data_IF_413466065451
#
_entry.id   IF_413466065451
#
_cell.length_a   1.000
_cell.length_b   1.000
_cell.length_c   1.000
_cell.angle_alpha   90.00
_cell.angle_beta   90.00
_cell.angle_gamma   90.00
#
_symmetry.space_group_name_H-M   'P 1'
#
loop_
_entity.id
_entity.type
_entity.pdbx_description
1 polymer ?
#
# COMPACT_ATOMS: atom_id res chain seq x y z
N UNK A 1 -9.97 69.00 -30.04
CA UNK A 1 -10.66 67.82 -29.29
C UNK A 1 -10.07 67.03 -30.11
N UNK A 2 -9.67 65.93 -29.08
CA UNK A 2 -9.75 64.92 -28.07
C UNK A 2 -10.50 63.84 -28.81
N UNK A 3 -10.25 62.21 -28.91
CA UNK A 3 -9.04 61.76 -28.38
C UNK A 3 -8.89 60.27 -29.17
N UNK A 4 -8.14 59.79 -29.51
CA UNK A 4 -7.69 58.30 -30.01
C UNK A 4 -7.19 57.25 -29.13
N UNK A 5 -8.19 55.98 -28.52
CA UNK A 5 -8.02 55.35 -28.12
C UNK A 5 -8.97 53.94 -28.34
N UNK A 6 -7.87 53.28 -29.76
CA UNK A 6 -8.22 51.86 -30.04
C UNK A 6 -6.88 50.92 -30.35
N UNK A 7 -5.78 51.89 -30.15
CA UNK A 7 -4.48 51.23 -30.74
C UNK A 7 -3.63 51.22 -29.85
N UNK A 8 -3.51 51.51 -28.37
CA UNK A 8 -3.33 51.47 -26.98
C UNK A 8 -3.33 50.17 -26.44
N UNK A 9 -4.53 49.29 -26.83
CA UNK A 9 -5.07 47.64 -26.14
C UNK A 9 -4.01 46.91 -26.57
N UNK A 10 -3.78 46.79 -28.22
CA UNK A 10 -3.16 45.79 -28.84
C UNK A 10 -1.73 45.18 -28.55
N UNK A 11 -1.09 46.16 -27.77
CA UNK A 11 0.44 46.35 -27.72
C UNK A 11 0.33 45.38 -25.84
N UNK A 12 -0.65 46.21 -25.15
CA UNK A 12 -0.48 45.48 -23.79
C UNK A 12 -0.86 44.01 -23.45
N UNK A 13 -1.63 43.32 -24.44
CA UNK A 13 -1.54 42.06 -24.16
C UNK A 13 -0.62 40.94 -24.84
N UNK A 14 0.41 41.49 -26.03
CA UNK A 14 1.18 41.06 -26.10
C UNK A 14 2.48 40.89 -25.08
N UNK A 15 2.52 41.58 -24.49
CA UNK A 15 3.57 41.98 -23.47
C UNK A 15 2.86 41.05 -22.13
N UNK A 16 1.97 41.03 -21.82
CA UNK A 16 1.17 40.04 -20.60
C UNK A 16 1.47 38.80 -21.62
N UNK A 17 1.23 38.11 -22.27
CA UNK A 17 1.11 36.76 -22.92
C UNK A 17 3.06 36.15 -23.07
N UNK A 18 4.16 37.58 -23.29
CA UNK A 18 5.54 37.08 -23.09
C UNK A 18 5.69 37.03 -21.47
N UNK A 19 5.25 37.33 -20.66
CA UNK A 19 5.17 37.14 -19.09
C UNK A 19 4.68 36.33 -18.27
N UNK A 20 3.99 35.01 -19.74
CA UNK A 20 3.30 34.06 -19.33
C UNK A 20 4.69 32.84 -19.36
N UNK A 21 5.45 32.86 -18.89
CA UNK A 21 6.37 32.23 -18.75
C UNK A 21 6.11 30.33 -19.04
N UNK A 22 6.47 29.60 -19.59
CA UNK A 22 6.04 28.34 -19.59
C UNK A 22 7.17 27.51 -18.50
N UNK A 23 6.40 26.59 -17.52
CA UNK A 23 6.63 25.53 -17.14
C UNK A 23 7.99 25.51 -16.30
N UNK A 24 8.45 26.05 -15.22
CA UNK A 24 9.14 25.32 -14.32
C UNK A 24 8.73 25.59 -12.78
N UNK A 25 7.51 24.88 -11.91
CA UNK A 25 7.76 25.46 -10.84
C UNK A 25 9.27 24.48 -10.11
N UNK A 26 9.99 25.99 -9.79
CA UNK A 26 10.86 25.42 -9.29
C UNK A 26 10.57 25.20 -7.53
N UNK A 27 9.92 24.08 -7.11
CA UNK A 27 9.39 24.10 -5.54
C UNK A 27 10.50 24.42 -4.36
N UNK A 28 10.60 25.42 -4.31
CA UNK A 28 11.44 25.56 -3.07
C UNK A 28 10.34 26.72 -2.14
N UNK A 29 9.45 25.85 -1.81
CA UNK A 29 8.59 26.22 -0.91
C UNK A 29 8.65 25.17 0.64
N UNK A 30 9.22 25.86 1.41
CA UNK A 30 8.69 25.34 2.58
C UNK A 30 8.53 24.04 3.37
N UNK A 31 9.42 23.46 3.73
CA UNK A 31 9.02 22.15 4.36
C UNK A 31 7.60 22.32 5.28
N UNK A 32 6.68 21.45 4.74
CA UNK A 32 5.28 21.09 5.54
C UNK A 32 6.44 19.80 6.09
N UNK A 33 7.31 20.17 7.10
CA UNK A 33 7.93 19.64 8.14
C UNK A 33 6.87 19.13 8.84
N UNK A 34 6.61 17.76 8.83
CA UNK A 34 5.82 16.84 9.87
C UNK A 34 6.49 17.05 11.09
N UNK A 35 5.08 17.93 11.38
CA UNK A 35 6.09 18.12 13.41
C UNK A 35 5.47 16.90 13.70
N UNK A 36 6.32 15.93 14.31
CA UNK A 36 5.85 15.39 15.18
C UNK A 36 4.75 15.66 16.26
N UNK A 37 3.32 15.40 16.24
CA UNK A 37 2.61 15.68 16.91
C UNK A 37 2.27 15.16 18.32
N UNK A 38 2.85 15.70 19.72
CA UNK A 38 3.03 15.05 20.87
C UNK A 38 4.06 14.54 21.47
N UNK A 39 4.18 14.34 22.78
CA UNK A 39 4.77 13.73 23.43
C UNK A 39 4.89 12.36 23.34
N UNK A 40 4.45 11.69 22.54
CA UNK A 40 4.30 10.17 22.39
C UNK A 40 5.45 9.15 22.50
N UNK A 41 6.56 9.92 22.62
CA UNK A 41 7.62 8.99 22.46
C UNK A 41 7.71 8.03 23.59
N UNK A 42 6.40 7.16 24.78
CA UNK A 42 6.29 5.96 24.95
C UNK A 42 5.55 5.32 23.84
N UNK A 43 4.58 5.89 24.09
CA UNK A 43 3.28 5.06 22.47
C UNK A 43 3.93 4.87 21.46
N UNK A 44 4.81 5.16 20.60
CA UNK A 44 5.75 4.80 19.48
C UNK A 44 6.60 3.77 19.55
N UNK A 45 6.95 3.57 20.77
CA UNK A 45 7.93 2.56 21.26
C UNK A 45 7.23 1.22 21.29
N UNK A 46 5.90 1.11 21.40
CA UNK A 46 5.44 0.02 21.48
C UNK A 46 4.55 -0.58 20.47
N UNK A 47 4.44 0.28 19.52
CA UNK A 47 4.14 0.00 18.13
C UNK A 47 4.49 -1.08 17.58
N UNK A 48 4.24 -2.23 16.19
CA UNK A 48 4.72 -2.50 15.72
C UNK A 48 4.47 -1.64 13.91
N UNK A 49 5.57 -2.07 13.55
CA UNK A 49 5.49 -1.30 12.05
C UNK A 49 4.20 -1.98 11.16
N UNK A 50 3.48 -1.68 10.42
CA UNK A 50 2.15 -1.89 9.86
C UNK A 50 2.52 -3.09 9.31
N UNK A 51 3.57 -3.21 8.42
CA UNK A 51 3.47 -5.11 8.26
C UNK A 51 3.81 -5.97 9.03
N UNK A 52 3.70 -5.91 10.42
CA UNK A 52 4.25 -7.14 11.09
C UNK A 52 2.52 -6.94 11.91
N UNK A 53 1.51 -6.22 12.00
CA UNK A 53 0.40 -6.15 12.23
C UNK A 53 -0.27 -7.34 12.12
N UNK A 54 -1.08 -8.01 13.05
CA UNK A 54 -1.80 -9.10 13.15
C UNK A 54 -2.94 -9.05 12.26
N UNK A 55 -3.97 -10.33 11.85
CA UNK A 55 -4.95 -9.59 11.64
C UNK A 55 -5.91 -9.46 12.62
N UNK A 56 -6.27 -8.29 12.96
CA UNK A 56 -7.64 -7.31 13.28
C UNK A 56 -8.72 -8.09 14.14
N UNK A 57 -9.25 -8.87 15.47
CA UNK A 57 -10.20 -8.75 15.44
C UNK A 57 -11.91 -8.06 15.26
N UNK A 58 -12.81 -8.38 14.17
CA UNK A 58 -13.85 -7.80 14.45
C UNK A 58 -14.56 -8.16 15.25
N UNK A 59 -15.07 -6.65 15.76
CA UNK A 59 -15.52 -6.30 16.81
C UNK A 59 -17.06 -6.20 16.73
N UNK A 60 -18.18 -6.43 17.35
CA UNK A 60 -19.59 -6.42 17.70
C UNK A 60 -19.87 -5.28 16.63
N UNK A 61 -19.47 -3.93 17.20
CA UNK A 61 -19.39 -3.26 15.99
C UNK A 61 -19.47 -2.67 14.82
N UNK A 62 -17.83 -3.34 14.22
CA UNK A 62 -18.19 -3.65 13.26
C UNK A 62 -18.76 -5.09 12.40
N UNK A 63 -19.07 -5.56 12.89
CA UNK A 63 -19.88 -6.97 12.24
C UNK A 63 -20.90 -6.15 12.36
N UNK A 64 -21.38 -5.27 13.02
CA UNK A 64 -23.21 -5.33 12.92
C UNK A 64 -23.37 -4.06 11.65
N UNK A 65 -22.22 -3.11 11.45
CA UNK A 65 -22.09 -2.35 9.85
C UNK A 65 -21.40 -3.08 8.99
N UNK A 66 -20.79 -4.41 9.06
CA UNK A 66 -20.20 -5.39 8.04
C UNK A 66 -22.17 -5.92 7.46
N UNK A 67 -23.17 -6.12 8.49
CA UNK A 67 -24.22 -6.73 8.57
C UNK A 67 -24.87 -5.54 7.82
N UNK A 68 -25.17 -4.40 8.14
CA UNK A 68 -25.90 -2.84 7.74
C UNK A 68 -25.87 -3.00 6.44
N UNK A 69 -24.52 -3.04 5.84
CA UNK A 69 -24.03 -2.44 4.27
C UNK A 69 -24.30 -4.10 3.62
N UNK A 70 -24.27 -5.13 4.18
CA UNK A 70 -24.72 -6.09 3.28
C UNK A 70 -26.34 -6.23 3.11
N UNK A 71 -26.95 -6.14 4.16
CA UNK A 71 -28.47 -5.66 4.09
C UNK A 71 -29.24 -4.43 3.07
N UNK A 72 -28.46 -3.34 3.22
CA UNK A 72 -28.79 -2.32 1.97
C UNK A 72 -28.25 -3.04 0.71
N UNK A 73 -27.17 -3.61 0.48
CA UNK A 73 -26.88 -4.52 -0.93
C UNK A 73 -28.23 -5.27 -1.44
N UNK A 74 -29.03 -5.86 0.06
CA UNK A 74 -30.15 -7.20 -0.03
C UNK A 74 -31.13 -6.27 -1.05
N UNK A 75 -31.56 -4.92 -0.35
CA UNK A 75 -32.65 -4.41 -0.58
C UNK A 75 -32.08 -3.70 -2.39
N UNK A 76 -31.27 -3.48 -2.82
CA UNK A 76 -31.18 -3.15 -3.75
C UNK A 76 -31.73 -4.29 -4.96
N UNK A 77 -33.18 -4.70 -5.27
CA UNK A 77 -33.72 -5.32 -6.21
C UNK A 77 -33.20 -5.38 -7.50
N UNK A 78 -33.15 -6.60 -8.25
CA UNK A 78 -32.80 -7.01 -9.75
C UNK A 78 -33.37 -5.66 -10.36
N UNK A 79 -33.05 -4.58 -10.89
CA UNK A 79 -32.77 -3.57 -11.81
C UNK A 79 -33.09 -4.41 -13.15
N UNK A 80 -34.64 -4.36 -13.92
CA UNK A 80 -34.94 -5.06 -14.94
C UNK A 80 -35.28 -4.49 -15.70
N UNK A 81 -34.80 -2.91 -15.81
CA UNK A 81 -34.27 -2.06 -17.06
C UNK A 81 -32.70 -1.02 -17.08
N UNK A 82 -32.37 -1.64 -18.03
CA UNK A 82 -31.32 -0.97 -18.37
C UNK A 82 -30.75 0.60 -18.44
N UNK A 83 -32.09 0.99 -18.12
CA UNK A 83 -32.40 2.69 -17.67
C UNK A 83 -32.33 3.18 -16.40
N UNK A 84 -32.60 1.51 -15.57
CA UNK A 84 -32.71 1.64 -13.97
C UNK A 84 -31.24 1.16 -13.71
N UNK A 85 -31.02 0.61 -14.36
CA UNK A 85 -29.09 0.42 -14.12
C UNK A 85 -28.16 1.58 -13.85
N UNK A 86 -28.37 2.19 -15.19
CA UNK A 86 -27.41 3.63 -15.37
C UNK A 86 -27.97 4.66 -13.77
N UNK A 87 -29.37 4.37 -13.74
CA UNK A 87 -29.72 5.78 -12.44
C UNK A 87 -29.16 4.92 -10.98
N UNK A 88 -29.56 3.43 -11.41
CA UNK A 88 -29.12 2.83 -9.64
C UNK A 88 -28.01 2.21 -9.54
N UNK A 89 -26.91 2.45 -10.10
CA UNK A 89 -25.80 1.62 -10.18
C UNK A 89 -25.01 2.30 -9.52
N UNK A 90 -24.84 3.78 -9.34
CA UNK A 90 -23.90 4.33 -8.01
C UNK A 90 -24.49 3.63 -6.74
N UNK A 91 -25.90 3.29 -6.36
CA UNK A 91 -26.11 2.59 -5.11
C UNK A 91 -25.48 1.25 -4.96
N UNK A 92 -24.87 0.49 -5.78
CA UNK A 92 -23.84 -0.40 -5.65
C UNK A 92 -22.60 -0.03 -5.26
N UNK A 93 -22.06 0.82 -4.76
CA UNK A 93 -20.84 1.75 -4.16
C UNK A 93 -21.78 1.72 -2.91
N UNK A 94 -21.15 0.99 -1.95
CA UNK A 94 -21.38 1.00 -0.44
C UNK A 94 -20.25 0.93 0.65
N UNK A 95 -20.36 1.95 1.22
CA UNK A 95 -19.10 1.94 2.16
C UNK A 95 -19.44 1.51 3.35
N UNK A 96 -19.01 0.96 4.09
CA UNK A 96 -18.72 0.87 6.02
C UNK A 96 -17.58 1.42 6.71
N UNK A 97 -18.04 1.38 8.04
CA UNK A 97 -17.34 2.64 8.99
C UNK A 97 -16.81 1.17 9.97
N UNK A 98 -15.33 0.93 9.30
CA UNK A 98 -14.50 -0.04 10.28
C UNK A 98 -13.46 0.40 10.71
N UNK A 99 -14.21 1.18 12.58
CA UNK A 99 -13.07 1.56 13.64
C UNK A 99 -12.98 2.59 13.35
N UNK A 100 -13.59 3.92 12.37
CA UNK A 100 -13.27 4.91 12.14
C UNK A 100 -12.62 5.14 11.30
N UNK A 101 -12.32 3.61 10.11
CA UNK A 101 -12.10 4.04 8.77
C UNK A 101 -12.78 3.25 8.00
N UNK A 102 -12.84 4.70 6.90
CA UNK A 102 -13.81 4.06 5.62
C UNK A 102 -13.55 2.85 4.70
N UNK A 103 -14.08 2.05 4.81
CA UNK A 103 -14.30 1.06 3.42
C UNK A 103 -15.43 0.81 2.45
N UNK A 104 -14.90 1.39 1.15
CA UNK A 104 -16.08 1.25 0.20
C UNK A 104 -15.67 -0.11 -0.64
N UNK A 105 -16.89 -0.21 -0.95
CA UNK A 105 -16.83 -2.00 -1.71
C UNK A 105 -16.33 -2.05 -3.07
N UNK A 106 -15.64 -2.94 -4.08
CA UNK A 106 -14.31 -2.37 -4.84
C UNK A 106 -13.68 -1.56 -5.12
N UNK A 107 -13.45 -0.49 -4.22
CA UNK A 107 -12.57 0.88 -4.04
C UNK A 107 -11.69 0.56 -3.34
N UNK A 108 -11.34 -0.04 -1.82
CA UNK A 108 -10.83 -0.17 -0.62
C UNK A 108 -11.11 0.97 0.11
N UNK A 109 -9.23 1.26 0.72
CA UNK A 109 -10.23 2.24 2.26
C UNK A 109 -9.81 3.82 1.70
N UNK A 110 -10.22 4.82 2.16
CA UNK A 110 -10.65 6.32 1.61
C UNK A 110 -11.11 6.50 2.50
N UNK A 111 -10.38 8.05 2.51
CA UNK A 111 -10.88 8.89 2.94
C UNK A 111 -11.74 10.05 2.68
N UNK A 112 -12.70 9.78 1.29
CA UNK A 112 -13.59 10.26 0.87
C UNK A 112 -15.02 9.86 1.26
N UNK A 113 -15.80 10.51 1.13
CA UNK A 113 -17.49 10.53 1.83
C UNK A 113 -17.89 9.23 0.51
N UNK A 114 -19.15 8.40 1.39
CA UNK A 114 -19.52 7.16 0.37
C UNK A 114 -19.93 7.94 -0.86
N UNK A 115 -20.76 9.31 -0.51
CA UNK A 115 -21.52 10.01 -1.82
C UNK A 115 -20.49 10.73 -2.76
N UNK A 116 -18.59 11.33 -2.54
CA UNK A 116 -17.69 11.24 -2.99
C UNK A 116 -16.90 9.99 -3.99
N UNK A 117 -17.05 9.16 -3.64
CA UNK A 117 -16.53 7.94 -3.98
C UNK A 117 -17.76 7.42 -4.68
N UNK A 118 -19.27 7.43 -4.61
CA UNK A 118 -20.07 7.45 -5.69
C UNK A 118 -20.24 8.05 -6.75
N UNK A 119 -20.01 9.41 -6.62
CA UNK A 119 -19.68 10.36 -7.52
C UNK A 119 -18.59 10.04 -8.52
N UNK A 120 -18.01 9.88 -8.17
CA UNK A 120 -16.15 9.64 -8.48
C UNK A 120 -16.24 8.34 -9.95
N UNK A 121 -17.26 7.04 -9.23
CA UNK A 121 -17.27 5.88 -9.89
C UNK A 121 -18.56 6.34 -11.15
N UNK A 122 -19.80 7.21 -10.78
CA UNK A 122 -20.32 7.55 -11.52
C UNK A 122 -20.73 8.20 -12.89
N UNK A 123 -18.98 9.46 -12.58
CA UNK A 123 -18.36 10.31 -13.86
C UNK A 123 -17.79 9.25 -14.10
N UNK A 124 -16.75 8.10 -13.81
CA UNK A 124 -16.10 7.23 -14.81
C UNK A 124 -17.14 6.59 -15.82
N UNK A 125 -17.94 6.06 -15.35
CA UNK A 125 -19.07 5.17 -16.47
C UNK A 125 -19.57 5.80 -17.33
N UNK A 126 -20.32 7.20 -16.87
CA UNK A 126 -20.53 7.96 -18.07
C UNK A 126 -19.67 8.62 -18.66
N UNK A 127 -18.28 8.38 -18.65
CA UNK A 127 -17.14 8.74 -19.60
C UNK A 127 -16.16 7.84 -20.33
N UNK A 128 -16.76 6.59 -19.83
CA UNK A 128 -16.20 5.37 -20.54
C UNK A 128 -17.34 5.16 -21.55
N UNK A 129 -18.59 5.23 -21.52
CA UNK A 129 -19.55 5.21 -22.26
C UNK A 129 -19.46 5.73 -23.61
N UNK A 130 -18.97 7.19 -22.93
CA UNK A 130 -18.77 8.29 -24.55
C UNK A 130 -17.43 7.95 -25.22
N UNK A 131 -16.12 7.62 -24.43
CA UNK A 131 -15.05 6.75 -24.94
C UNK A 131 -14.83 5.22 -25.80
N UNK A 132 -15.08 5.83 -27.32
CA UNK A 132 -15.29 4.02 -27.53
C UNK A 132 -13.88 3.92 -28.38
N UNK A 133 -12.83 4.81 -28.60
CA UNK A 133 -11.70 4.80 -28.89
C UNK A 133 -10.41 4.39 -28.19
N UNK A 134 -10.62 3.82 -26.61
CA UNK A 134 -9.72 3.33 -25.78
C UNK A 134 -9.60 1.90 -25.48
N UNK A 135 -8.22 1.48 -26.31
CA UNK A 135 -8.02 0.33 -26.22
C UNK A 135 -7.72 -0.38 -24.56
N UNK A 136 -8.34 -1.45 -24.18
CA UNK A 136 -9.22 -1.94 -22.60
C UNK A 136 -7.99 -2.85 -23.11
N UNK A 137 -7.09 -2.10 -21.54
CA UNK A 137 -5.84 -3.36 -21.07
C UNK A 137 -6.38 -4.48 -20.26
N UNK A 138 -7.16 -4.88 -19.89
CA UNK A 138 -7.77 -5.64 -18.70
C UNK A 138 -8.09 -5.09 -17.22
N UNK A 139 -7.65 -3.76 -16.70
CA UNK A 139 -8.78 -3.70 -15.40
C UNK A 139 -10.32 -3.52 -15.70
N UNK A 140 -10.99 -3.87 -14.41
CA UNK A 140 -12.42 -3.51 -14.87
C UNK A 140 -12.39 -1.98 -14.63
N UNK A 141 -13.46 -1.18 -15.78
CA UNK A 141 -13.68 0.32 -15.77
C UNK A 141 -14.82 -0.29 -14.98
N UNK A 142 -15.19 1.43 -14.59
CA UNK A 142 -16.06 2.06 -14.02
C UNK A 142 -17.76 0.87 -14.17
N UNK A 143 -18.17 0.94 -15.49
CA UNK A 143 -19.66 0.48 -16.05
C UNK A 143 -19.06 -1.15 -15.69
N UNK A 144 -18.11 -2.00 -15.74
CA UNK A 144 -17.86 -3.55 -15.66
C UNK A 144 -17.64 -3.70 -14.26
N UNK A 145 -17.62 -3.18 -13.60
CA UNK A 145 -17.66 -3.27 -12.21
C UNK A 145 -18.86 -3.01 -11.82
N UNK A 146 -19.51 -1.81 -12.02
CA UNK A 146 -21.17 -1.84 -11.26
C UNK A 146 -21.66 -3.19 -12.26
N UNK A 147 -21.58 -3.23 -13.50
CA UNK A 147 -22.22 -4.54 -14.08
C UNK A 147 -22.08 -5.98 -13.51
N UNK A 148 -20.95 -6.12 -12.93
CA UNK A 148 -20.51 -7.40 -12.35
C UNK A 148 -21.27 -7.63 -11.05
N UNK A 149 -21.11 -6.51 -10.23
CA UNK A 149 -21.79 -6.35 -9.27
C UNK A 149 -23.29 -6.88 -9.80
N UNK A 150 -24.18 -5.99 -10.75
CA UNK A 150 -25.53 -6.08 -10.65
C UNK A 150 -26.11 -7.81 -11.45
N UNK A 151 -24.88 -8.32 -12.13
CA UNK A 151 -25.24 -9.85 -12.71
C UNK A 151 -25.35 -10.97 -11.42
N UNK A 152 -24.69 -10.28 -9.81
CA UNK A 152 -25.25 -11.44 -8.93
C UNK A 152 -26.20 -11.70 -8.60
N UNK A 153 -26.54 -12.64 -8.39
CA UNK A 153 -27.84 -12.96 -7.12
C UNK A 153 -27.24 -12.20 -6.20
N UNK A 154 -29.07 -11.50 -5.35
CA UNK A 154 -28.52 -10.80 -4.19
C UNK A 154 -28.22 -11.95 -3.15
N UNK A 155 -28.25 -12.88 -3.21
CA UNK A 155 -27.63 -13.75 -2.10
C UNK A 155 -25.74 -14.07 -2.54
N UNK A 156 -25.31 -14.18 -3.73
CA UNK A 156 -24.13 -14.31 -4.47
C UNK A 156 -23.72 -13.08 -3.91
N UNK A 157 -24.33 -12.03 -4.12
CA UNK A 157 -23.66 -9.95 -4.11
C UNK A 157 -23.36 -10.52 -2.35
N UNK A 158 -24.52 -10.18 -1.37
CA UNK A 158 -24.39 -10.59 -0.09
C UNK A 158 -23.09 -11.58 0.50
N UNK A 159 -22.95 -12.19 0.21
CA UNK A 159 -21.85 -13.64 0.35
C UNK A 159 -20.34 -12.33 0.01
N UNK A 160 -20.51 -12.23 -1.49
CA UNK A 160 -19.06 -11.57 -1.88
C UNK A 160 -19.02 -9.89 -1.28
N UNK A 161 -19.81 -9.42 -0.58
CA UNK A 161 -19.94 -7.92 -0.01
C UNK A 161 -19.56 -8.54 1.69
N UNK A 162 -19.84 -9.00 1.99
CA UNK A 162 -19.64 -9.91 3.07
C UNK A 162 -18.02 -9.92 3.36
N UNK A 163 -17.94 -10.88 2.80
CA UNK A 163 -16.39 -11.65 2.56
C UNK A 163 -15.45 -10.11 1.98
N UNK A 164 -15.61 -9.54 1.18
CA UNK A 164 -14.66 -8.80 1.01
C UNK A 164 -14.43 -7.65 2.57
N UNK A 165 -15.73 -7.33 3.33
CA UNK A 165 -16.05 -5.94 4.16
C UNK A 165 -15.13 -7.08 5.47
N UNK A 166 -15.48 -8.25 5.47
CA UNK A 166 -14.86 -8.90 7.07
C UNK A 166 -13.03 -8.80 6.40
N UNK A 167 -12.83 -8.74 5.37
CA UNK A 167 -11.71 -8.90 5.11
C UNK A 167 -10.68 -7.60 5.01
N UNK A 168 -11.43 -6.56 4.84
CA UNK A 168 -11.20 -5.18 5.64
C UNK A 168 -11.17 -5.07 6.42
N UNK A 169 -12.24 -5.45 7.74
CA UNK A 169 -12.32 -5.43 8.85
C UNK A 169 -10.75 -5.74 10.03
N UNK A 170 -10.76 -6.74 9.08
CA UNK A 170 -9.56 -7.79 9.66
C UNK A 170 -7.98 -7.14 9.68
N UNK A 171 -8.04 -6.10 8.27
CA UNK A 171 -7.09 -5.53 8.31
C UNK A 171 -6.87 -3.93 8.51
N UNK A 172 -7.91 -3.73 9.90
CA UNK A 172 -8.06 -2.11 10.06
C UNK A 172 -6.96 -1.14 10.50
N UNK A 173 -6.16 -2.04 11.86
CA UNK A 173 -5.04 -2.16 12.42
C UNK A 173 -3.96 -1.53 11.27
N UNK A 174 -3.85 -2.30 10.25
CA UNK A 174 -2.93 -2.07 9.19
C UNK A 174 -2.70 -0.70 8.75
N UNK A 175 -4.32 -0.25 8.32
CA UNK A 175 -4.37 0.81 7.50
C UNK A 175 -4.45 2.28 8.77
N UNK A 176 -4.70 1.78 9.92
CA UNK A 176 -4.42 3.33 11.01
C UNK A 176 -3.00 3.16 11.37
N UNK A 177 -1.99 2.35 11.29
CA UNK A 177 -0.32 2.39 10.98
C UNK A 177 -0.45 2.80 9.91
N UNK A 178 -0.59 2.87 8.48
CA UNK A 178 -0.49 3.11 7.46
C UNK A 178 -0.66 4.64 7.45
N UNK A 179 -1.45 5.12 7.60
CA UNK A 179 -2.34 6.19 7.77
C UNK A 179 -1.04 7.26 9.06
N UNK A 180 -1.15 6.19 9.93
CA UNK A 180 -0.38 7.01 10.97
C UNK A 180 1.35 7.57 10.14
N UNK A 181 2.01 6.01 9.83
CA UNK A 181 3.18 6.35 9.50
C UNK A 181 3.50 6.97 8.48
N UNK A 182 2.59 7.31 7.38
CA UNK A 182 2.63 7.93 6.07
C UNK A 182 2.42 9.39 5.91
N UNK A 183 0.89 9.43 6.31
CA UNK A 183 0.05 10.41 6.41
C UNK A 183 0.40 11.54 8.01
N UNK A 184 0.88 10.80 8.79
CA UNK A 184 0.94 11.25 10.13
C UNK A 184 -0.13 11.63 10.41
N UNK A 185 -1.27 10.68 10.73
CA UNK A 185 -2.54 10.67 11.10
C UNK A 185 -2.45 10.53 12.70
N UNK A 186 -2.93 11.11 13.69
CA UNK A 186 -2.95 10.77 14.81
C UNK A 186 -3.58 9.35 15.40
N UNK A 187 -3.28 8.16 15.81
CA UNK A 187 -3.57 7.27 16.24
C UNK A 187 -4.74 7.83 17.51
N UNK A 188 -6.13 7.14 17.50
CA UNK A 188 -6.52 7.28 18.67
C UNK A 188 -6.00 6.99 20.02
N UNK A 189 -6.31 7.40 21.21
CA UNK A 189 -5.77 7.19 21.96
C UNK A 189 -5.83 6.05 23.02
N UNK A 190 -6.90 5.24 22.44
CA UNK A 190 -6.89 3.68 23.05
C UNK A 190 -6.80 2.80 22.00
N UNK A 191 -6.33 3.09 20.56
CA UNK A 191 -5.87 2.11 19.56
C UNK A 191 -5.08 1.06 19.97
N UNK A 192 -4.03 1.00 21.30
CA UNK A 192 -3.45 -0.62 21.57
C UNK A 192 -4.27 -0.96 22.26
N UNK A 193 -5.41 -0.41 22.98
CA UNK A 193 -6.34 -1.20 23.84
C UNK A 193 -7.55 -1.93 22.70
N UNK A 194 -7.59 -1.55 21.75
CA UNK A 194 -8.28 -1.79 20.47
C UNK A 194 -7.78 -2.75 19.85
N UNK A 195 -6.71 -2.78 19.25
CA UNK A 195 -5.74 -3.30 18.46
C UNK A 195 -4.67 -3.84 19.35
N UNK A 196 -4.53 -4.88 20.30
CA UNK A 196 -3.62 -5.40 20.95
C UNK A 196 -2.39 -5.71 20.05
N UNK A 197 -3.20 -6.27 19.04
CA UNK A 197 -2.46 -7.41 17.45
C UNK A 197 -1.02 -5.99 16.92
N UNK A 198 -1.58 -4.63 17.08
CA UNK A 198 -0.66 -3.49 16.86
C UNK A 198 0.59 -3.55 18.11
N UNK A 199 0.69 -3.78 19.69
CA UNK A 199 1.43 -4.07 20.29
C UNK A 199 2.75 -4.83 19.88
N UNK A 200 3.92 -4.21 20.12
CA UNK A 200 5.01 -4.86 20.05
C UNK A 200 5.35 -5.79 21.12
N UNK A 201 5.74 -6.91 21.06
CA UNK A 201 6.16 -8.26 22.37
C UNK A 201 6.87 -7.15 22.97
N UNK A 202 6.71 -6.87 24.76
CA UNK A 202 7.64 -6.73 24.83
C UNK A 202 8.85 -7.23 25.12
N UNK A 203 10.28 -6.83 24.77
CA UNK A 203 11.43 -7.61 25.07
C UNK A 203 11.03 -8.24 26.19
N UNK A 204 11.05 -9.63 26.21
CA UNK A 204 10.97 -10.56 27.50
C UNK A 204 12.14 -10.46 28.25
N UNK A 205 11.31 -10.03 29.41
CA UNK A 205 12.29 -9.64 30.43
C UNK A 205 13.97 -10.13 30.65
N UNK A 206 14.95 -9.89 29.85
CA UNK A 206 15.92 -10.79 29.47
C UNK A 206 16.50 -11.69 30.76
N UNK A 207 16.14 -12.97 30.07
CA UNK A 207 16.45 -13.80 31.17
C UNK A 207 17.70 -13.46 31.71
N UNK A 208 18.33 -13.02 33.45
CA UNK A 208 19.43 -13.03 33.84
C UNK A 208 20.24 -14.02 32.79
N UNK A 209 21.42 -13.28 32.37
CA UNK A 209 22.06 -13.78 31.71
C UNK A 209 22.97 -15.03 32.79
N UNK A 210 22.59 -16.73 32.80
CA UNK A 210 23.17 -17.18 33.69
C UNK A 210 24.71 -17.33 33.45
N UNK A 211 25.10 -16.49 34.61
CA UNK A 211 26.45 -16.52 34.81
C UNK A 211 27.35 -17.34 34.20
N UNK A 212 28.11 -17.12 33.76
CA UNK A 212 29.61 -17.97 32.76
C UNK A 212 29.41 -18.64 33.58
N UNK A 213 29.72 -20.11 34.00
CA UNK A 213 30.61 -20.98 34.56
C UNK A 213 32.18 -20.72 34.73
N UNK A 214 32.30 -20.38 35.74
CA UNK A 214 33.50 -19.95 35.41
C UNK A 214 34.42 -21.44 35.05
N UNK A 215 35.40 -21.20 34.37
CA UNK A 215 36.47 -22.56 34.01
C UNK A 215 36.74 -23.02 35.52
N UNK A 216 36.13 -24.41 35.85
CA UNK A 216 36.76 -24.87 36.71
C UNK A 216 38.27 -25.52 36.43
N UNK A 217 39.32 -25.43 37.24
CA UNK A 217 41.26 -25.59 37.16
C UNK A 217 41.27 -26.83 36.85
N UNK A 218 41.94 -27.61 35.88
CA UNK A 218 41.92 -28.67 36.00
C UNK A 218 42.43 -29.65 36.84
N UNK A 219 42.69 -30.41 37.88
CA UNK A 219 43.71 -30.78 38.89
C UNK A 219 45.01 -31.23 38.17
N UNK A 220 45.80 -30.60 38.86
CA UNK A 220 47.33 -30.85 39.47
C UNK A 220 47.52 -31.88 40.03
N UNK A 221 48.56 -32.57 39.47
CA UNK A 221 48.89 -34.03 40.13
C UNK A 221 49.44 -33.98 41.41
N UNK A 222 49.39 -34.83 42.18
CA UNK A 222 49.43 -34.98 43.69
C UNK A 222 50.88 -34.87 43.62
N UNK A 223 51.57 -34.43 44.57
CA UNK A 223 53.44 -35.32 45.56
C UNK A 223 52.56 -34.29 47.01
N UNK A 224 53.29 -35.63 47.48
CA UNK A 224 53.37 -35.37 49.33
C UNK A 224 54.62 -35.88 49.82
N UNK A 225 55.33 -35.56 51.04
CA UNK A 225 55.09 -34.67 52.13
C UNK A 225 56.49 -33.83 52.58
N UNK A 226 55.87 -33.15 53.65
CA UNK A 226 56.64 -32.65 54.84
C UNK A 226 56.63 -31.38 55.65
N UNK A 227 56.09 -31.57 56.37
CA UNK A 227 57.13 -30.39 57.63
C UNK A 227 56.01 -29.12 58.00
N UNK A 228 55.36 -29.49 59.57
CA UNK A 228 55.01 -28.82 60.37
C UNK A 228 54.72 -27.20 60.46
N UNK A 229 53.44 -26.74 61.30
CA UNK A 229 53.53 -25.78 62.15
C UNK A 229 52.18 -25.10 62.29
N UNK A 230 51.46 -24.98 63.17
CA UNK A 230 50.74 -24.11 63.86
C UNK A 230 51.41 -22.90 64.75
N UNK A 231 50.69 -21.99 65.29
CA UNK A 231 49.06 -21.21 64.58
C UNK A 231 49.53 -19.62 64.37
N UNK A 232 48.10 -19.21 63.61
CA UNK A 232 47.56 -17.94 64.50
C UNK A 232 45.93 -17.70 63.88
N UNK A 233 45.23 -17.21 65.01
CA UNK A 233 44.13 -16.70 64.60
C UNK A 233 44.16 -15.12 63.85
N UNK A 234 42.94 -15.02 62.61
CA UNK A 234 42.48 -13.79 62.66
C UNK A 234 40.78 -13.62 62.45
N UNK A 235 40.02 -12.94 62.94
CA UNK A 235 38.84 -12.03 62.88
C UNK A 235 37.98 -12.52 61.85
N UNK A 236 36.64 -12.81 62.20
CA UNK A 236 35.23 -13.00 61.42
C UNK A 236 35.42 -11.30 60.70
N UNK A 237 35.08 -10.85 59.29
CA UNK A 237 35.05 -9.79 58.94
C UNK A 237 33.06 -10.38 58.43
N UNK A 238 32.08 -10.14 59.25
CA UNK A 238 31.16 -10.22 58.71
C UNK A 238 30.92 -8.56 57.16
N UNK A 239 31.22 -8.59 56.03
CA UNK A 239 30.91 -7.79 54.59
C UNK A 239 29.38 -8.09 54.39
N UNK A 240 28.50 -6.74 54.71
CA UNK A 240 27.37 -6.71 54.18
C UNK A 240 27.15 -6.67 52.82
N UNK A 241 26.69 -7.87 51.82
CA UNK A 241 26.76 -7.01 50.71
C UNK A 241 26.09 -5.47 50.53
N UNK A 242 26.80 -4.32 50.20
CA UNK A 242 26.29 -3.66 49.32
C UNK A 242 25.46 -3.31 48.07
N UNK A 243 24.47 -3.50 48.19
CA UNK A 243 22.96 -3.77 46.98
C UNK A 243 23.34 -2.56 46.06
N UNK A 244 24.04 -3.45 44.87
CA UNK A 244 24.32 -2.65 43.57
C UNK A 244 23.17 -2.40 43.37
N UNK A 245 23.07 -0.36 42.99
CA UNK A 245 21.73 0.40 42.59
C UNK A 245 21.02 -0.51 41.49
N UNK A 246 20.25 -1.01 41.44
CA UNK A 246 19.68 -1.83 39.61
C UNK A 246 19.50 -0.52 39.08
N UNK A 247 19.81 -0.62 37.78
CA UNK A 247 19.52 0.54 37.10
C UNK A 247 18.06 0.49 36.74
N UNK A 248 17.63 1.79 36.76
CA UNK A 248 16.04 1.52 36.47
C UNK A 248 16.41 1.34 34.92
N UNK A 249 15.10 0.55 34.55
CA UNK A 249 14.77 0.31 33.24
C UNK A 249 14.87 1.49 32.21
N UNK A 250 15.45 1.37 31.68
CA UNK A 250 15.93 2.49 30.51
C UNK A 250 14.91 2.14 29.57
N UNK A 251 13.50 3.30 29.18
CA UNK A 251 12.41 2.91 28.28
C UNK A 251 12.92 2.63 27.09
N UNK A 252 12.79 2.29 26.15
CA UNK A 252 13.32 2.30 24.43
C UNK A 252 13.10 3.59 24.35
N UNK A 253 13.99 4.40 23.31
CA UNK A 253 13.72 5.40 22.52
C UNK A 253 12.41 5.12 21.42
N UNK A 254 11.37 5.62 21.20
CA UNK A 254 10.41 5.42 20.26
C UNK A 254 10.52 5.58 19.51
N UNK A 255 10.47 4.21 18.28
CA UNK A 255 10.61 4.41 16.98
C UNK A 255 10.15 5.46 15.93
N UNK A 256 10.69 6.36 15.67
CA UNK A 256 10.35 7.51 15.03
C UNK A 256 9.74 7.16 13.48
N UNK A 257 9.21 7.70 13.06
CA UNK A 257 8.44 7.67 11.74
C UNK A 257 9.49 8.06 10.46
N UNK A 258 9.92 7.28 10.08
CA UNK A 258 10.54 6.94 9.04
C UNK A 258 10.37 7.96 7.74
N UNK A 259 11.01 8.52 6.66
CA UNK A 259 10.91 9.29 6.52
C UNK A 259 11.78 9.11 5.42
N UNK A 260 11.40 9.42 3.64
CA UNK A 260 12.23 9.20 2.35
C UNK A 260 13.80 9.31 2.65
N UNK A 261 14.21 9.99 3.57
CA UNK A 261 15.81 10.30 3.60
C UNK A 261 16.40 8.94 4.42
N UNK A 262 15.07 8.17 4.98
CA UNK A 262 16.00 7.06 5.73
C UNK A 262 16.06 5.55 5.05
N UNK A 263 15.52 6.06 3.84
CA UNK A 263 15.77 4.35 2.80
C UNK A 263 16.59 4.62 2.21
N UNK A 264 17.62 3.75 1.81
CA UNK A 264 18.68 3.27 0.60
C UNK A 264 18.36 4.64 -0.44
N UNK A 265 19.33 4.86 -1.57
CA UNK A 265 19.24 5.32 -2.63
C UNK A 265 18.67 4.74 -4.19
N UNK A 266 19.16 3.14 -3.90
CA UNK A 266 18.10 2.39 -4.66
C UNK A 266 17.74 1.02 -4.22
N UNK A 267 16.74 0.40 -4.28
CA UNK A 267 16.40 -0.93 -3.30
C UNK A 267 15.27 -1.35 -4.83
N UNK A 268 15.47 -2.51 -4.82
CA UNK A 268 14.93 -3.56 -6.35
C UNK A 268 14.41 -5.19 -5.22
N UNK A 269 13.46 -5.54 -5.83
CA UNK A 269 12.81 -7.12 -5.10
C UNK A 269 12.19 -7.34 -6.85
N UNK A 270 12.38 -8.89 -6.91
CA UNK A 270 11.93 -9.64 -7.86
C UNK A 270 13.13 -9.57 -8.84
N UNK A 271 12.97 -10.95 -9.75
CA UNK A 271 14.17 -11.14 -10.60
C UNK A 271 13.37 -10.56 -11.93
N UNK A 272 14.17 -9.67 -13.00
CA UNK A 272 13.79 -9.08 -14.08
C UNK A 272 13.48 -10.61 -15.16
N UNK A 273 13.98 -11.86 -15.02
CA UNK A 273 13.52 -13.14 -15.82
C UNK A 273 12.51 -13.53 -15.49
N UNK A 274 11.44 -13.05 -14.58
CA UNK A 274 10.13 -13.30 -13.69
C UNK A 274 9.38 -12.85 -14.11
N UNK A 275 9.29 -12.32 -15.55
CA UNK A 275 8.25 -10.96 -16.26
C UNK A 275 7.63 -11.64 -17.36
N UNK A 276 6.16 -11.37 -18.27
CA UNK A 276 5.84 -12.02 -19.17
C UNK A 276 5.07 -10.72 -19.69
N UNK A 277 4.50 -10.51 -20.97
CA UNK A 277 3.92 -9.54 -21.83
C UNK A 277 2.40 -10.69 -21.54
N UNK A 278 1.14 -9.81 -21.42
CA UNK A 278 -0.16 -10.26 -21.23
C UNK A 278 -0.50 -11.07 -22.81
N UNK A 279 -0.93 -11.98 -22.70
CA UNK A 279 -1.50 -12.82 -23.74
C UNK A 279 -3.17 -12.30 -24.58
N UNK A 280 -3.67 -11.47 -23.64
CA UNK A 280 -4.86 -10.74 -24.28
C UNK A 280 -4.74 -9.63 -24.13
N UNK A 281 -5.95 -8.74 -24.49
CA UNK A 281 -5.59 -7.41 -24.35
C UNK A 281 -6.24 -6.91 -22.80
N UNK A 282 -7.50 -8.00 -22.23
CA UNK A 282 -7.86 -7.71 -21.30
C UNK A 282 -7.45 -8.86 -19.91
N UNK A 283 -6.18 -8.75 -20.13
CA UNK A 283 -5.32 -9.81 -19.58
C UNK A 283 -3.85 -9.37 -18.55
N UNK A 284 -4.17 -8.09 -18.43
CA UNK A 284 -3.50 -6.80 -17.25
C UNK A 284 -3.08 -7.55 -15.81
N UNK A 285 -4.49 -7.76 -15.45
CA UNK A 285 -4.60 -8.71 -13.70
C UNK A 285 -3.56 -10.25 -13.80
N UNK A 286 -4.11 -10.82 -14.35
CA UNK A 286 -3.81 -12.21 -14.93
C UNK A 286 -2.00 -12.35 -14.69
N UNK A 287 -1.42 -11.37 -15.76
CA UNK A 287 0.08 -11.22 -16.35
C UNK A 287 0.53 -10.50 -15.02
N UNK A 288 0.01 -9.71 -14.20
CA UNK A 288 0.58 -9.20 -13.35
C UNK A 288 0.94 -10.19 -12.03
N UNK A 289 -0.49 -10.79 -11.74
CA UNK A 289 -0.47 -11.55 -10.87
C UNK A 289 0.30 -12.76 -10.75
N UNK A 290 0.48 -13.50 -12.17
CA UNK A 290 1.84 -14.75 -12.35
C UNK A 290 2.91 -13.81 -11.99
N UNK A 291 3.57 -12.65 -12.94
CA UNK A 291 4.85 -11.88 -11.91
C UNK A 291 4.90 -12.10 -10.58
N UNK A 292 3.94 -11.20 -10.22
CA UNK A 292 3.82 -11.44 -8.64
C UNK A 292 4.32 -12.75 -8.00
N UNK A 293 3.24 -13.87 -8.14
CA UNK A 293 3.80 -15.22 -8.06
C UNK A 293 4.34 -15.69 -8.23
N UNK A 294 4.99 -15.73 -9.34
CA UNK A 294 6.22 -16.39 -9.56
C UNK A 294 7.49 -15.51 -8.84
N UNK A 295 7.44 -14.67 -8.78
CA UNK A 295 8.49 -13.89 -7.69
C UNK A 295 8.55 -14.46 -6.28
N UNK A 296 7.06 -14.83 -6.13
CA UNK A 296 7.24 -15.60 -4.63
C UNK A 296 7.65 -17.11 -5.23
N UNK A 297 7.18 -17.86 -5.76
CA UNK A 297 7.23 -19.74 -5.70
C UNK A 297 8.32 -19.72 -6.60
N UNK A 298 8.88 -19.27 -7.36
CA UNK A 298 9.94 -19.23 -8.41
C UNK A 298 9.85 -20.12 -9.53
N UNK A 299 8.14 -20.58 -9.51
CA UNK A 299 7.63 -20.86 -10.92
C UNK A 299 6.50 -20.09 -11.41
N UNK A 300 6.41 -19.57 -12.82
CA UNK A 300 5.30 -19.29 -13.50
C UNK A 300 3.93 -20.27 -13.46
N UNK A 301 2.85 -20.04 -13.01
CA UNK A 301 1.47 -20.67 -13.66
C UNK A 301 1.08 -19.60 -14.85
N UNK A 302 0.31 -20.54 -15.51
CA UNK A 302 -0.65 -19.89 -17.17
C UNK A 302 -0.99 -18.60 -16.88
N UNK A 303 -1.45 -17.65 -17.44
CA UNK A 303 -2.15 -16.54 -17.22
C UNK A 303 -3.67 -16.90 -17.17
N UNK A 304 -4.36 -17.96 -17.72
CA UNK A 304 -5.50 -18.86 -17.57
C UNK A 304 -5.84 -19.37 -16.82
N UNK A 305 -4.92 -19.57 -15.51
CA UNK A 305 -5.00 -20.36 -14.32
C UNK A 305 -5.26 -19.06 -13.21
N UNK A 306 -4.76 -17.41 -13.47
CA UNK A 306 -5.02 -16.87 -12.39
C UNK A 306 -5.81 -15.88 -13.22
N UNK A 307 -6.37 -16.05 -14.27
CA UNK A 307 -7.44 -15.56 -15.12
C UNK A 307 -8.68 -15.89 -14.32
N UNK A 308 -9.12 -17.54 -13.80
CA UNK A 308 -9.89 -18.04 -13.39
C UNK A 308 -9.44 -17.80 -11.59
N UNK A 309 -8.77 -17.50 -11.06
CA UNK A 309 -8.29 -17.34 -9.41
C UNK A 309 -8.96 -15.66 -9.39
N UNK A 310 -8.50 -15.20 -9.78
CA UNK A 310 -9.07 -13.41 -9.90
C UNK A 310 -10.70 -13.56 -10.09
N UNK A 311 -10.98 -14.11 -10.94
CA UNK A 311 -12.59 -13.79 -11.77
C UNK A 311 -12.53 -12.52 -13.13
N UNK A 312 -11.47 -12.97 -13.48
CA UNK A 312 -11.27 -12.04 -14.80
C UNK A 312 -12.06 -12.43 -15.92
N UNK A 313 -12.70 -11.46 -16.05
CA UNK A 313 -13.84 -11.14 -17.25
C UNK A 313 -13.01 -10.60 -18.61
N UNK A 314 -13.59 -10.56 -20.09
CA UNK A 314 -13.10 -9.85 -21.01
C UNK A 314 -13.43 -8.11 -20.84
N UNK A 315 -14.16 -8.09 -19.84
CA UNK A 315 -14.23 -6.50 -19.32
C UNK A 315 -12.54 -6.08 -18.35
N UNK A 316 -11.58 -7.32 -18.10
CA UNK A 316 -10.92 -7.20 -17.02
C UNK A 316 -11.13 -8.18 -15.96
N UNK A 317 -9.93 -7.28 -15.06
CA UNK A 317 -9.89 -7.73 -13.60
C UNK A 317 -10.17 -6.44 -12.25
N UNK A 318 -10.69 -6.80 -11.10
CA UNK A 318 -10.92 -6.16 -10.06
C UNK A 318 -9.36 -5.47 -9.22
N UNK A 319 -9.50 -4.59 -9.00
CA UNK A 319 -8.39 -4.56 -8.06
C UNK A 319 -8.42 -5.08 -6.30
N UNK A 320 -9.58 -4.75 -6.00
CA UNK A 320 -9.55 -6.23 -4.93
C UNK A 320 -10.02 -7.72 -4.72
N UNK A 321 -9.59 -8.18 -6.22
CA UNK A 321 -9.36 -9.32 -6.47
C UNK A 321 -8.13 -9.59 -6.76
N UNK A 322 -7.38 -8.57 -7.05
CA UNK A 322 -6.03 -8.65 -7.34
C UNK A 322 -5.50 -9.24 -6.02
N UNK A 323 -5.76 -8.27 -5.03
CA UNK A 323 -5.45 -8.19 -3.86
C UNK A 323 -5.59 -9.07 -2.74
N UNK A 324 -7.03 -9.41 -2.95
CA UNK A 324 -7.72 -11.33 -2.38
C UNK A 324 -6.34 -11.87 -2.85
N UNK A 325 -6.26 -12.00 -4.44
CA UNK A 325 -5.59 -13.19 -4.72
C UNK A 325 -4.14 -13.20 -4.02
N UNK A 326 -3.52 -11.73 -3.91
CA UNK A 326 -2.11 -12.27 -3.53
C UNK A 326 -2.46 -12.30 -2.02
N UNK A 327 -3.08 -12.01 -1.29
CA UNK A 327 -3.05 -12.64 -0.48
C UNK A 327 -3.42 -14.25 0.30
N UNK A 328 -3.92 -14.96 -0.83
CA UNK A 328 -4.61 -15.86 -1.24
C UNK A 328 -3.14 -17.10 -1.44
N UNK A 329 -2.73 -16.67 -2.52
CA UNK A 329 -1.60 -17.29 -3.32
C UNK A 329 0.03 -17.37 -3.07
N UNK A 330 0.03 -15.92 -1.99
CA UNK A 330 1.78 -15.50 -2.06
C UNK A 330 2.06 -15.87 -0.12
N UNK A 331 3.07 -15.59 -0.02
CA UNK A 331 3.40 -15.52 1.60
C UNK A 331 3.82 -13.57 2.20
N UNK A 332 3.55 -12.50 0.95
CA UNK A 332 3.54 -11.46 1.25
C UNK A 332 2.73 -10.83 2.12
N UNK A 333 2.01 -11.81 2.51
CA UNK A 333 1.05 -11.29 3.72
C UNK A 333 0.96 -11.62 5.15
N UNK A 334 2.37 -12.31 4.96
CA UNK A 334 3.22 -12.65 5.98
C UNK A 334 3.91 -10.77 7.36
N UNK A 335 3.81 -11.03 8.26
CA UNK A 335 4.28 -10.39 9.51
C UNK A 335 6.43 -9.95 9.04
N UNK A 336 6.84 -10.86 8.30
CA UNK A 336 7.74 -10.69 7.62
C UNK A 336 8.42 -10.06 6.38
N UNK A 337 7.22 -9.90 5.79
CA UNK A 337 6.98 -9.01 4.28
C UNK A 337 5.98 -7.94 4.75
N UNK A 338 5.11 -8.04 4.07
CA UNK A 338 4.41 -6.75 3.89
C UNK A 338 2.70 -7.06 5.01
N UNK A 339 2.62 -8.11 5.55
CA UNK A 339 1.22 -7.73 6.53
C UNK A 339 0.28 -8.03 5.24
N UNK A 340 -0.79 -8.69 5.81
CA UNK A 340 -2.24 -8.50 4.54
C UNK A 340 -2.11 -7.63 4.04
N UNK A 341 -2.50 -7.59 2.75
CA UNK A 341 -2.30 -6.66 1.44
C UNK A 341 -3.65 -5.92 1.88
N UNK A 342 -3.64 -4.91 1.31
CA UNK A 342 -4.88 -3.89 1.38
C UNK A 342 -5.08 -3.49 -0.09
N UNK A 343 -6.28 -2.80 -0.22
CA UNK A 343 -6.67 -1.80 -1.30
C UNK A 343 -6.51 -0.38 -0.75
N UNK A 344 -5.70 0.76 -0.85
CA UNK A 344 -5.45 1.86 -0.43
C UNK A 344 -6.20 2.87 -1.72
N UNK A 345 -7.29 4.15 -1.40
CA UNK A 345 -7.50 4.97 -1.82
C UNK A 345 -6.37 6.30 -1.80
N UNK A 346 -5.59 6.40 -2.94
CA UNK A 346 -4.39 7.21 -2.79
C UNK A 346 -4.93 8.70 -3.68
N UNK A 347 -6.28 9.43 -4.05
CA UNK A 347 -6.61 10.53 -4.18
C UNK A 347 -6.74 11.58 -3.80
N UNK A 348 -6.26 11.77 -2.17
CA UNK A 348 -5.91 13.15 -1.46
C UNK A 348 -4.24 12.91 -0.94
N UNK A 349 -3.83 12.11 -1.45
CA UNK A 349 -2.26 11.82 -0.96
C UNK A 349 -1.45 12.82 -2.27
N UNK A 350 -0.51 13.48 -1.45
CA UNK A 350 0.84 13.82 -1.87
C UNK A 350 1.69 13.12 -2.33
N UNK A 351 2.37 13.59 -3.46
CA UNK A 351 3.39 12.43 -4.40
C UNK A 351 4.28 11.96 -2.98
N UNK A 352 4.74 13.04 -2.27
CA UNK A 352 5.83 12.23 -1.33
C UNK A 352 5.52 11.63 -0.16
N UNK A 353 4.10 11.58 0.63
CA UNK A 353 3.27 10.24 0.76
C UNK A 353 3.48 9.20 0.23
N UNK A 354 3.12 8.92 -1.42
CA UNK A 354 2.35 8.27 -2.22
C UNK A 354 3.96 7.19 -2.01
N UNK A 355 5.31 8.50 -2.51
CA UNK A 355 6.47 7.73 -3.00
C UNK A 355 7.31 6.93 -1.49
N UNK A 356 6.75 7.51 -0.28
CA UNK A 356 6.93 7.04 0.55
C UNK A 356 6.41 6.09 0.95
N UNK A 357 5.19 5.39 0.98
CA UNK A 357 4.57 3.90 1.07
C UNK A 357 5.64 3.37 -0.22
N UNK A 358 5.72 3.60 -1.52
CA UNK A 358 6.74 2.81 -2.45
C UNK A 358 7.46 1.92 -1.87
N UNK A 359 8.49 3.29 -1.29
CA UNK A 359 9.97 3.29 -0.98
C UNK A 359 9.93 2.11 0.43
N UNK A 360 8.89 1.67 1.74
CA UNK A 360 8.71 1.21 2.61
C UNK A 360 8.08 -0.18 2.32
N UNK A 361 7.51 -0.06 1.03
CA UNK A 361 6.83 -1.60 0.65
C UNK A 361 8.12 -2.56 0.39
N UNK A 362 8.68 -1.92 -0.41
CA UNK A 362 9.76 -2.67 -1.54
C UNK A 362 10.87 -2.54 -0.21
N UNK A 363 11.33 -1.59 0.33
CA UNK A 363 12.39 -2.05 0.98
C UNK A 363 12.69 -2.53 2.91
N UNK A 364 11.47 -2.15 3.19
CA UNK A 364 11.39 -2.71 4.62
C UNK A 364 10.32 -4.11 4.51
N UNK A 365 9.56 -3.95 3.69
CA UNK A 365 8.05 -5.36 3.26
C UNK A 365 9.15 -6.90 2.79
N UNK A 366 10.29 -6.03 1.65
CA UNK A 366 11.00 -7.04 0.36
C UNK A 366 9.36 -7.51 -0.26
N UNK A 367 8.59 -6.37 -0.44
CA UNK A 367 6.83 -7.11 -1.33
C UNK A 367 6.51 -6.30 -2.58
N UNK A 368 6.27 -6.77 -3.67
CA UNK A 368 5.69 -6.22 -4.68
C UNK A 368 4.55 -4.92 -4.55
N UNK A 369 4.68 -4.06 -5.18
CA UNK A 369 3.30 -3.35 -5.26
C UNK A 369 2.46 -3.63 -6.22
N UNK A 370 1.12 -3.64 -6.36
CA UNK A 370 0.01 -3.57 -7.07
C UNK A 370 -0.37 -2.21 -7.57
N UNK A 371 0.25 -1.62 -8.76
CA UNK A 371 -0.22 0.13 -9.31
C UNK A 371 -0.82 -0.59 -10.70
N UNK A 372 -2.20 0.70 -9.51
CA UNK A 372 -3.20 0.90 -10.81
C UNK A 372 -3.19 2.28 -11.97
N UNK A 373 -2.02 2.59 -12.36
CA UNK A 373 -2.73 3.45 -13.21
C UNK A 373 -3.52 3.47 -14.24
N UNK A 374 -3.69 4.51 -14.64
CA UNK A 374 -4.24 4.62 -16.39
C UNK A 374 -2.98 4.94 -17.52
N UNK A 375 -2.91 4.48 -18.41
CA UNK A 375 -2.38 3.85 -19.84
C UNK A 375 -2.20 5.18 -20.31
N UNK A 376 -1.57 6.75 -20.21
CA UNK A 376 -2.16 7.78 -21.00
C UNK A 376 -0.38 8.10 -21.32
N UNK A 377 -0.27 8.65 -22.51
CA UNK A 377 0.92 8.88 -23.46
C UNK A 377 1.90 9.91 -22.81
N UNK A 378 1.21 10.90 -21.86
CA UNK A 378 1.32 11.82 -21.04
C UNK A 378 2.43 11.37 -20.43
N UNK A 379 2.00 10.19 -19.29
CA UNK A 379 2.43 9.74 -18.44
C UNK A 379 3.52 8.31 -18.73
N UNK A 380 3.13 7.82 -19.98
CA UNK A 380 3.91 6.82 -20.70
C UNK A 380 3.93 6.75 -21.81
N UNK A 381 5.59 7.55 -22.35
CA UNK A 381 5.07 8.34 -23.65
C UNK A 381 6.05 6.93 -24.77
N UNK A 382 6.58 5.72 -24.11
CA UNK A 382 6.54 4.69 -24.64
C UNK A 382 5.06 3.72 -25.12
N UNK A 383 4.30 4.28 -25.30
CA UNK A 383 3.10 4.21 -25.50
C UNK A 383 2.94 4.79 -26.57
N UNK A 384 2.70 3.93 -28.29
CA UNK A 384 2.02 4.87 -29.34
C UNK A 384 0.29 5.24 -29.05
N UNK A 385 -0.50 4.23 -28.27
CA UNK A 385 -1.57 5.09 -27.94
C UNK A 385 -2.72 4.78 -26.39
N UNK A 386 -3.27 5.94 -25.76
CA UNK A 386 -4.07 6.01 -24.75
C UNK A 386 -4.46 4.99 -24.61
N UNK A 387 -4.87 4.02 -23.36
CA UNK A 387 -5.32 3.04 -22.66
C UNK A 387 -6.28 3.35 -22.05
N UNK A 388 -7.04 2.04 -21.27
CA UNK A 388 -7.74 2.09 -19.90
C UNK A 388 -6.46 1.97 -19.06
N UNK A 389 -7.32 2.27 -18.01
CA UNK A 389 -6.82 1.87 -16.85
C UNK A 389 -5.54 0.00 -16.57
N UNK A 390 -5.00 -0.33 -15.91
CA UNK A 390 -4.32 -1.14 -15.95
C UNK A 390 -3.58 -1.34 -14.41
N UNK A 391 -2.52 -2.51 -14.88
CA UNK A 391 -1.97 -3.10 -13.59
C UNK A 391 -0.29 -3.26 -13.65
N UNK A 392 0.46 -2.70 -13.28
CA UNK A 392 1.89 -2.78 -13.16
C UNK A 392 2.39 -3.51 -11.72
N UNK A 393 3.16 -4.35 -11.59
CA UNK A 393 3.89 -4.59 -10.84
C UNK A 393 5.07 -3.87 -10.46
N UNK A 394 5.01 -3.28 -9.29
CA UNK A 394 5.93 -2.28 -8.49
C UNK A 394 6.82 -2.98 -7.74
N UNK A 395 8.28 -2.78 -8.18
CA UNK A 395 9.63 -3.96 -7.75
C UNK A 395 10.61 -2.91 -7.29
N UNK A 396 10.76 -1.73 -7.44
CA UNK A 396 11.77 -0.92 -7.17
C UNK A 396 11.46 0.77 -6.67
N UNK A 397 12.55 1.38 -6.23
CA UNK A 397 12.67 2.47 -6.50
C UNK A 397 14.53 3.24 -6.83
N UNK A 398 14.41 4.40 -7.33
CA UNK A 398 15.97 4.92 -7.32
C UNK A 398 15.41 6.43 -6.98
N UNK A 399 16.04 6.92 -5.65
CA UNK A 399 16.03 8.59 -5.25
C UNK A 399 16.69 9.20 -6.30
N UNK A 400 17.44 8.65 -7.40
CA UNK A 400 18.29 9.39 -8.44
C UNK A 400 19.06 10.91 -7.89
N UNK A 401 19.54 10.89 -6.57
CA UNK A 401 19.81 12.06 -6.48
C UNK A 401 19.14 13.18 -6.19
N UNK A 402 20.01 14.36 -7.40
CA UNK A 402 19.38 15.41 -7.38
C UNK A 402 18.79 15.41 -8.77
N UNK A 403 18.24 14.33 -9.51
CA UNK A 403 17.21 13.95 -10.73
C UNK A 403 16.06 13.28 -10.25
N UNK A 404 14.64 13.45 -10.79
CA UNK A 404 13.41 13.06 -10.78
C UNK A 404 14.18 11.25 -10.50
N UNK A 405 13.00 11.22 -9.08
CA UNK A 405 13.27 9.68 -8.92
C UNK A 405 12.30 9.08 -9.74
N UNK A 406 12.60 7.95 -9.82
CA UNK A 406 12.19 6.74 -10.54
C UNK A 406 11.83 5.60 -9.70
N UNK A 407 10.46 5.12 -10.12
CA UNK A 407 10.12 3.88 -10.02
C UNK A 407 10.40 2.77 -11.16
N UNK A 408 10.72 1.55 -10.60
CA UNK A 408 10.89 0.13 -11.25
C UNK A 408 9.79 -0.52 -11.37
N UNK A 409 9.00 -0.79 -12.47
CA UNK A 409 7.78 -1.83 -12.25
C UNK A 409 7.80 -2.71 -13.26
N UNK A 410 7.26 -4.15 -13.78
CA UNK A 410 7.11 -4.71 -14.59
C UNK A 410 5.78 -4.52 -14.87
N UNK A 411 5.94 -4.16 -16.28
CA UNK A 411 4.80 -3.69 -17.78
C UNK A 411 4.02 -4.94 -18.26
N UNK A 412 3.42 -5.52 -17.91
CA UNK A 412 2.72 -6.37 -18.86
C UNK A 412 2.09 -5.89 -19.96
N UNK A 413 1.69 -5.00 -20.60
CA UNK A 413 1.15 -4.01 -22.15
C UNK A 413 1.93 -4.23 -22.93
N UNK A 414 1.64 -5.09 -23.99
CA UNK A 414 2.84 -5.03 -25.27
C UNK A 414 2.08 -4.71 -26.42
N UNK A 415 2.06 -3.43 -26.74
CA UNK A 415 0.89 -2.80 -28.17
C UNK A 415 1.52 -3.85 -29.45
N UNK A 416 2.73 -4.13 -29.25
CA UNK A 416 3.07 -5.12 -30.81
C UNK A 416 2.51 -6.32 -30.41
N UNK A 417 2.53 -6.76 -29.74
CA UNK A 417 1.62 -8.17 -29.81
C UNK A 417 0.61 -8.04 -30.17
N UNK A 418 -0.57 -6.94 -30.04
CA UNK A 418 -1.97 -7.04 -30.47
C UNK A 418 -2.50 -6.41 -31.84
N UNK A 419 -1.01 -5.20 -31.88
CA UNK A 419 -0.66 -4.85 -33.22
C UNK A 419 0.66 -4.84 -33.76
N UNK A 420 1.16 -5.80 -34.54
CA UNK A 420 2.86 -5.70 -34.91
C UNK A 420 3.34 -4.19 -35.58
N UNK A 421 2.58 -3.34 -36.04
CA UNK A 421 2.88 -2.32 -36.54
C UNK A 421 3.29 -1.46 -35.47
N UNK A 422 2.80 -1.91 -34.05
CA UNK A 422 3.35 -0.42 -32.91
C UNK A 422 4.83 -1.07 -32.26
N UNK A 423 5.28 0.13 -31.68
CA UNK A 423 6.60 -0.41 -30.61
C UNK A 423 6.33 -1.37 -29.98
N UNK A 424 7.69 -2.22 -29.31
CA UNK A 424 7.72 -2.84 -28.72
C UNK A 424 7.59 -2.26 -27.41
N UNK A 425 7.38 -2.61 -26.24
CA UNK A 425 7.46 -2.08 -24.71
C UNK A 425 8.08 -2.83 -24.05
N UNK A 426 9.39 -2.33 -23.21
CA UNK A 426 10.41 -3.63 -22.52
C UNK A 426 9.34 -3.57 -21.01
N UNK A 427 9.08 -4.83 -20.95
CA UNK A 427 8.90 -5.83 -19.45
C UNK A 427 9.08 -5.30 -18.56
N UNK A 428 10.63 -4.75 -18.55
CA UNK A 428 11.30 -4.09 -16.80
C UNK A 428 11.42 -2.67 -17.30
N UNK A 429 10.41 -1.96 -16.70
CA UNK A 429 10.22 -0.63 -16.62
C UNK A 429 11.54 0.13 -15.59
N UNK A 430 11.86 1.49 -15.72
CA UNK A 430 12.49 2.57 -14.42
C UNK A 430 12.18 3.98 -15.40
N UNK A 431 10.86 4.25 -14.81
CA UNK A 431 10.17 5.73 -14.95
C UNK A 431 10.05 6.53 -13.83
N UNK A 432 10.02 7.89 -14.41
CA UNK A 432 10.07 9.15 -13.08
C UNK A 432 8.51 8.56 -12.43
N UNK A 433 9.12 8.49 -11.42
CA UNK A 433 7.82 8.19 -9.98
C UNK A 433 6.77 9.11 -9.93
N UNK A 434 6.98 10.53 -10.26
CA UNK A 434 5.94 11.41 -10.52
C UNK A 434 5.17 11.34 -11.38
N UNK A 435 5.46 10.53 -12.80
CA UNK A 435 4.49 10.19 -13.75
C UNK A 435 3.77 9.25 -13.02
N UNK A 436 4.33 7.98 -12.82
CA UNK A 436 3.59 6.73 -12.07
C UNK A 436 2.48 7.37 -10.90
N UNK A 437 2.81 8.06 -9.96
CA UNK A 437 2.26 8.93 -9.05
C UNK A 437 0.70 9.48 -9.89
N UNK A 438 1.04 10.05 -10.62
CA UNK A 438 0.14 11.16 -11.66
C UNK A 438 -0.95 9.87 -12.29
N UNK A 439 -0.52 9.06 -12.87
CA UNK A 439 -0.77 8.17 -13.97
C UNK A 439 -2.26 7.40 -12.54
N UNK A 440 -1.56 6.68 -11.69
CA UNK A 440 -2.81 6.68 -10.63
C UNK A 440 -3.71 7.27 -10.16
N UNK A 441 -3.50 8.61 -10.34
CA UNK A 441 -4.55 9.44 -9.73
C UNK A 441 -5.39 9.97 -10.53
N UNK A 442 -5.10 9.53 -12.02
CA UNK A 442 -5.74 9.79 -13.03
C UNK A 442 -6.91 8.66 -13.23
N UNK A 443 -6.45 7.51 -12.59
CA UNK A 443 -7.16 6.20 -12.83
C UNK A 443 -8.47 6.43 -12.06
N UNK A 444 -9.88 5.60 -12.04
CA UNK A 444 -11.02 6.62 -10.87
C UNK A 444 -10.83 5.47 -9.95
N UNK A 445 -10.18 5.33 -9.75
CA UNK A 445 -10.72 4.32 -8.56
C UNK A 445 -9.03 5.03 -7.69
N UNK A 446 -7.99 5.61 -8.16
CA UNK A 446 -6.77 6.46 -7.57
C UNK A 446 -6.52 5.32 -6.36
N UNK A 447 -6.44 4.20 -6.42
CA UNK A 447 -6.35 2.97 -5.71
C UNK A 447 -4.22 2.22 -6.24
N UNK A 448 -3.70 1.65 -4.91
CA UNK A 448 -2.85 0.81 -4.96
C UNK A 448 -3.18 -0.67 -4.45
N UNK A 449 -3.10 -1.51 -4.27
CA UNK A 449 -2.64 -2.88 -3.55
C UNK A 449 -1.00 -3.12 -2.82
N UNK A 450 -1.31 -2.97 -1.46
CA UNK A 450 0.02 -3.00 -0.42
C UNK A 450 -0.67 -3.64 1.03
#
# INVERSE_FOLDING_TARGET
MSRPRALVVAIGVLAVLLALTPFIPRGGDEDGALRPSGDGSTKAAMLRSANAVGPSRITPAMQAEIDRVVAEGRSIGRTGSKAALARSDSHLVRCADLDGQRYCLGVGWTDDTEAQVRARVASAARAAERRTDRISTGDLDAPAVLARSARMTPKARAAADRAELESAATAVAKVWLLRHEIQGVALPDDFLAEHPEARRAAPAAGTKPSATPTPTPTPTASATPTGAAQPTANAAASGTPAATPTAAPTTPPAAVAKTGRDYPRRVEILKTNQTSEQTRTYYCGPTSMQMITWGWAGKARSQDYWAHRLGTTTSGTGMTDMVRVVNRATGWDRKSYAGKYVTLDIGDWSYKQWMLLMMRHVADYHAPVVLHPILLKRYYPYLDDDASGHYQVGRGFDKNGKKPAMLGYFEPWNQQRFDPSEPYIDRVQWRGAYKSYRANQDHFLHNVGV
#
